data_IF_327277188523
#
_entry.id   IF_327277188523
#
_cell.length_a   1.000
_cell.length_b   1.000
_cell.length_c   1.000
_cell.angle_alpha   90.00
_cell.angle_beta   90.00
_cell.angle_gamma   90.00
#
_symmetry.space_group_name_H-M   'P 1'
#
loop_
_entity.id
_entity.type
_entity.pdbx_description
1 polymer ?
#
# COMPACT_ATOMS: atom_id res chain seq x y z
N UNK A 1 -2.02 -13.70 -1.83
CA UNK A 1 -2.29 -12.62 -1.47
C UNK A 1 -2.07 -11.30 -3.01
N UNK A 2 -4.04 -10.42 -2.59
CA UNK A 2 -4.06 -9.85 -3.83
C UNK A 2 -3.39 -8.18 -3.29
N UNK A 3 -2.18 -7.80 -3.84
CA UNK A 3 -1.50 -6.51 -3.25
C UNK A 3 -2.09 -5.43 -4.07
N UNK A 4 -2.78 -4.34 -2.92
CA UNK A 4 -3.17 -2.93 -4.04
C UNK A 4 -2.08 -1.68 -3.57
N UNK A 5 -1.95 -0.76 -4.52
CA UNK A 5 -1.21 0.44 -4.21
C UNK A 5 -2.08 1.73 -4.68
N UNK A 6 -1.79 2.68 -3.91
CA UNK A 6 -3.05 4.09 -4.35
C UNK A 6 -2.01 4.59 -5.48
N UNK A 7 -2.75 5.42 -6.26
CA UNK A 7 -1.96 5.77 -7.36
C UNK A 7 -0.69 6.79 -6.69
N UNK A 8 -1.08 8.04 -5.44
CA UNK A 8 -0.01 8.55 -4.84
C UNK A 8 1.12 7.81 -4.36
N UNK A 9 1.13 6.76 -3.77
CA UNK A 9 2.15 5.77 -3.46
C UNK A 9 2.69 5.11 -4.91
N UNK A 10 2.24 4.29 -5.46
CA UNK A 10 2.36 3.99 -7.01
C UNK A 10 3.81 5.01 -7.41
N UNK A 11 3.47 6.68 -7.51
CA UNK A 11 4.10 7.61 -8.13
C UNK A 11 5.37 7.79 -7.42
N UNK A 12 4.94 7.46 -6.00
CA UNK A 12 5.90 7.81 -4.68
C UNK A 12 7.11 6.60 -4.78
N UNK A 13 6.66 5.30 -5.07
CA UNK A 13 7.45 3.99 -5.11
C UNK A 13 8.43 4.10 -6.38
N UNK A 14 8.06 4.54 -7.54
CA UNK A 14 8.57 5.08 -8.37
C UNK A 14 9.77 6.30 -8.61
N UNK A 15 9.50 7.09 -7.69
CA UNK A 15 10.59 8.31 -7.71
C UNK A 15 11.49 7.37 -6.53
N UNK A 16 11.26 7.05 -5.46
CA UNK A 16 12.22 6.39 -4.55
C UNK A 16 12.92 5.36 -5.36
N UNK A 17 12.53 4.90 -6.36
CA UNK A 17 13.27 3.44 -7.11
C UNK A 17 12.87 2.43 -6.28
N UNK A 18 11.73 2.10 -5.92
CA UNK A 18 11.16 1.09 -5.09
C UNK A 18 10.68 0.33 -5.74
N UNK A 19 11.34 -0.93 -6.63
CA UNK A 19 10.63 -2.20 -7.56
C UNK A 19 9.03 -2.78 -7.20
N UNK A 20 8.44 -3.28 -7.58
CA UNK A 20 7.49 -3.97 -7.32
C UNK A 20 7.47 -5.26 -6.44
N UNK A 21 8.64 -5.62 -6.88
CA UNK A 21 9.72 -7.19 -5.85
C UNK A 21 9.71 -7.02 -4.66
N UNK A 22 10.65 -5.58 -4.75
CA UNK A 22 10.66 -5.18 -2.98
C UNK A 22 9.29 -4.73 -2.34
N UNK A 23 8.25 -4.02 -2.80
CA UNK A 23 7.23 -4.40 -2.44
C UNK A 23 6.70 -5.68 -1.95
N UNK A 24 6.58 -6.52 -2.90
CA UNK A 24 5.96 -8.34 -2.73
C UNK A 24 6.69 -8.87 -1.55
N UNK A 25 7.85 -8.58 -1.31
CA UNK A 25 9.14 -9.32 -0.34
C UNK A 25 8.68 -8.71 1.21
N UNK A 26 8.47 -6.79 1.11
CA UNK A 26 7.96 -6.78 2.27
C UNK A 26 6.80 -6.97 2.79
N UNK A 27 6.06 -7.25 2.25
CA UNK A 27 4.72 -7.74 2.43
C UNK A 27 4.68 -9.05 2.87
N UNK A 28 5.40 -9.91 2.30
CA UNK A 28 5.62 -11.26 2.53
C UNK A 28 6.16 -11.53 4.03
N UNK A 29 7.35 -10.34 4.11
CA UNK A 29 7.64 -9.98 5.55
C UNK A 29 6.62 -9.91 6.25
N UNK A 30 5.73 -9.53 6.54
CA UNK A 30 5.12 -8.45 7.03
C UNK A 30 3.81 -9.83 7.22
N UNK A 31 3.30 -10.56 6.35
CA UNK A 31 2.59 -11.64 6.37
C UNK A 31 3.32 -13.06 7.40
N UNK A 32 4.63 -12.66 7.55
CA UNK A 32 5.10 -13.63 7.88
C UNK A 32 5.21 -13.29 9.59
N UNK A 33 4.73 -11.98 9.95
CA UNK A 33 5.32 -11.39 11.53
C UNK A 33 6.51 -10.80 11.80
N UNK A 34 7.10 -10.03 10.11
CA UNK A 34 8.29 -9.46 10.52
C UNK A 34 7.97 -8.10 10.73
N UNK A 35 7.55 -7.74 11.59
CA UNK A 35 6.98 -5.82 11.36
C UNK A 35 7.69 -5.00 12.03
N UNK A 36 7.62 -4.04 11.49
CA UNK A 36 8.90 -2.89 12.19
C UNK A 36 8.45 -2.35 13.06
N UNK A 37 7.35 -1.77 12.78
CA UNK A 37 6.07 -0.87 13.74
C UNK A 37 4.83 -1.05 13.29
N UNK A 38 3.81 -1.39 14.10
CA UNK A 38 2.74 -1.45 13.87
C UNK A 38 1.84 0.12 14.52
N UNK A 39 0.92 0.57 13.84
CA UNK A 39 0.98 1.98 14.02
C UNK A 39 -0.60 1.91 14.50
N UNK A 40 -1.07 1.26 14.93
CA UNK A 40 -2.53 0.57 14.99
C UNK A 40 -3.86 0.81 13.96
N UNK A 41 -4.93 0.67 13.95
CA UNK A 41 -6.00 0.72 13.17
C UNK A 41 -5.63 0.01 11.60
N UNK A 42 -5.08 -0.72 11.19
CA UNK A 42 -4.44 -1.69 10.27
C UNK A 42 -3.47 -0.61 9.95
N UNK A 43 -2.52 -0.23 9.97
CA UNK A 43 -1.44 0.63 9.67
C UNK A 43 0.06 0.22 10.21
N UNK A 44 0.86 -0.09 8.95
CA UNK A 44 2.15 -0.86 9.26
C UNK A 44 2.82 -0.22 8.64
N UNK A 45 3.71 0.23 9.42
CA UNK A 45 5.37 0.73 8.79
C UNK A 45 6.64 -0.35 8.67
N UNK A 46 7.13 -0.10 7.40
CA UNK A 46 8.17 -1.30 7.24
C UNK A 46 9.43 -0.65 6.57
N UNK A 47 10.77 -0.89 7.12
CA UNK A 47 11.76 -0.30 6.57
C UNK A 47 12.36 -1.39 5.15
N UNK A 48 12.31 -0.37 4.31
CA UNK A 48 12.71 -1.46 3.26
C UNK A 48 14.74 -1.15 2.32
N UNK A 49 14.73 -2.06 2.70
CA UNK A 49 16.21 -2.52 1.86
C UNK A 49 16.35 -1.44 0.68
N UNK A 50 16.65 -0.84 0.68
CA UNK A 50 16.67 0.42 -0.60
C UNK A 50 17.95 -0.60 -2.10
N UNK A 51 18.00 -1.21 -2.71
CA UNK A 51 19.19 -1.80 -3.28
C UNK A 51 20.09 -0.31 -3.23
N UNK A 52 21.23 -0.66 -3.31
CA UNK A 52 22.32 0.31 -2.96
C UNK A 52 22.61 1.53 -2.41
N UNK A 53 21.62 2.70 -2.45
CA UNK A 53 21.80 3.85 -2.31
C UNK A 53 20.55 4.97 -1.93
N UNK A 54 20.16 4.44 -0.29
CA UNK A 54 19.81 4.65 0.70
C UNK A 54 18.84 3.80 1.44
N UNK A 55 17.95 3.96 2.29
CA UNK A 55 17.00 3.51 2.88
C UNK A 55 15.24 4.33 2.89
N UNK A 56 14.36 3.56 2.17
CA UNK A 56 13.04 4.31 2.41
C UNK A 56 11.86 3.53 3.41
N UNK A 57 11.52 4.43 3.71
CA UNK A 57 10.02 4.11 4.31
C UNK A 57 8.81 3.91 3.67
N UNK A 58 8.20 2.74 4.24
CA UNK A 58 6.99 2.72 2.86
C UNK A 58 5.45 2.55 4.76
N UNK A 59 4.63 3.19 4.21
CA UNK A 59 3.45 2.91 4.59
C UNK A 59 2.32 2.33 4.30
N UNK A 60 2.27 0.61 5.00
CA UNK A 60 1.10 0.10 4.46
C UNK A 60 -0.12 0.08 4.86
N UNK A 61 -1.38 0.81 4.58
CA UNK A 61 -2.61 0.90 4.70
C UNK A 61 -3.06 -0.80 5.11
N UNK A 62 -3.63 -1.38 5.71
CA UNK A 62 -4.50 -2.68 5.24
C UNK A 62 -5.93 -2.38 5.56
N UNK A 63 -6.56 -0.90 5.03
CA UNK A 63 -7.87 -0.73 5.22
C UNK A 63 -8.48 -1.23 4.05
N UNK A 64 -9.57 -1.70 3.87
CA UNK A 64 -10.21 -2.42 2.83
C UNK A 64 -10.72 -0.58 1.82
N UNK A 65 -10.05 -0.71 0.75
CA UNK A 65 -10.31 0.44 -0.27
C UNK A 65 -12.17 0.38 -0.26
N UNK A 66 -13.05 0.74 0.37
CA UNK A 66 -14.43 1.03 0.48
C UNK A 66 -14.26 1.89 -0.69
N UNK A 67 -15.08 0.80 -1.95
CA UNK A 67 -15.30 1.67 -3.28
C UNK A 67 -15.81 2.51 -2.58
N UNK A 68 -16.49 4.09 -3.11
CA UNK A 68 -16.94 5.15 -3.21
C UNK A 68 -19.02 4.46 -3.65
N UNK A 69 -19.72 3.78 -2.94
CA UNK A 69 -21.03 3.24 -3.83
C UNK A 69 -21.31 4.40 -4.64
N UNK A 70 -21.26 3.77 -6.00
CA UNK A 70 -21.89 4.76 -6.96
C UNK A 70 -23.42 5.44 -6.71
N UNK A 71 -23.94 6.64 -6.25
CA UNK A 71 -24.81 7.21 -5.95
C UNK A 71 -25.54 7.04 -7.75
N UNK A 72 -26.26 5.57 -7.83
CA UNK A 72 -27.34 5.88 -8.75
C UNK A 72 -28.19 6.62 -8.58
N UNK A 73 -28.54 7.69 -9.33
CA UNK A 73 -30.07 8.52 -10.11
C UNK A 73 -30.20 7.68 -10.95
N UNK A 74 -31.28 6.69 -10.83
CA UNK A 74 -32.10 6.10 -11.74
C UNK A 74 -33.64 6.87 -11.38
N UNK A 75 -34.04 7.87 -12.21
CA UNK A 75 -35.01 8.14 -12.87
C UNK A 75 -35.47 9.34 -13.12
N UNK A 76 -35.08 9.56 -14.89
CA UNK A 76 -35.86 10.22 -15.41
C UNK A 76 -37.52 9.52 -15.66
N UNK A 77 -38.35 10.41 -15.01
CA UNK A 77 -39.94 9.91 -15.22
C UNK A 77 -39.85 11.17 -16.64
N UNK A 78 -40.28 11.17 -17.03
CA UNK A 78 -41.03 11.58 -18.75
C UNK A 78 -40.53 12.97 -18.47
#
# INVERSE_FOLDING_TARGET
MRIFKSKHFDKFARKERISDDTLRNAINDIENGLIDADLGSGVIKQRLPKSLDGKAFIEVSNEPIQQPSKCGDPRIDE
#
